data_IF_246177051509
#
_entry.id   IF_246177051509
#
_cell.length_a   1.000
_cell.length_b   1.000
_cell.length_c   1.000
_cell.angle_alpha   90.00
_cell.angle_beta   90.00
_cell.angle_gamma   90.00
#
_symmetry.space_group_name_H-M   'P 1'
#
loop_
_entity.id
_entity.type
_entity.pdbx_description
1 polymer ?
#
# COMPACT_ATOMS: atom_id res chain seq x y z
N UNK A 1 15.56 28.77 -60.86
CA UNK A 1 14.93 27.16 -60.61
C UNK A 1 14.46 27.51 -59.33
N UNK A 2 12.86 27.30 -59.87
CA UNK A 2 12.22 27.50 -59.23
C UNK A 2 11.26 26.59 -58.88
N UNK A 3 10.34 26.78 -57.53
CA UNK A 3 8.81 25.81 -57.21
C UNK A 3 9.37 24.61 -56.63
N UNK A 4 9.56 24.32 -55.17
CA UNK A 4 9.00 23.19 -54.58
C UNK A 4 8.38 23.47 -52.86
N UNK A 5 7.76 24.20 -52.52
CA UNK A 5 7.79 25.12 -51.47
C UNK A 5 5.64 25.25 -51.40
N UNK A 6 4.83 25.23 -52.22
CA UNK A 6 3.56 25.45 -52.27
C UNK A 6 2.93 24.22 -51.80
N UNK A 7 2.68 23.36 -51.10
CA UNK A 7 1.75 22.11 -51.47
C UNK A 7 0.91 21.72 -49.74
N UNK A 8 1.24 22.44 -48.76
CA UNK A 8 0.75 21.85 -47.63
C UNK A 8 0.13 23.17 -46.97
N UNK A 9 -0.48 24.31 -47.37
CA UNK A 9 -1.19 25.05 -47.10
C UNK A 9 -3.32 24.88 -46.76
N UNK A 10 -3.32 23.65 -47.45
CA UNK A 10 -4.96 23.40 -47.69
C UNK A 10 -5.38 22.13 -47.24
N UNK A 11 -5.19 21.51 -46.08
CA UNK A 11 -5.39 20.40 -45.44
C UNK A 11 -6.64 20.96 -45.11
N UNK A 12 -7.82 20.37 -45.12
CA UNK A 12 -8.74 21.03 -44.40
C UNK A 12 -8.93 20.75 -42.95
N UNK A 13 -9.09 21.87 -42.31
CA UNK A 13 -9.41 22.48 -40.86
C UNK A 13 -10.40 21.26 -39.83
N UNK A 14 -11.62 20.38 -41.46
CA UNK A 14 -12.19 19.56 -40.58
C UNK A 14 -11.97 17.85 -40.44
N UNK A 15 -10.25 17.76 -40.94
CA UNK A 15 -10.28 16.56 -40.99
C UNK A 15 -9.11 16.49 -39.86
N UNK A 16 -8.50 17.14 -38.94
CA UNK A 16 -8.19 17.63 -37.74
C UNK A 16 -9.11 16.91 -36.67
N UNK A 17 -10.80 17.68 -36.64
CA UNK A 17 -11.85 17.46 -35.68
C UNK A 17 -11.93 16.21 -35.38
N UNK A 18 -12.37 15.57 -36.81
CA UNK A 18 -12.43 13.98 -36.58
C UNK A 18 -11.57 13.19 -35.95
N UNK A 19 -9.92 13.25 -36.32
CA UNK A 19 -9.23 12.72 -35.82
C UNK A 19 -8.98 12.80 -34.01
N UNK A 20 -9.73 14.30 -33.52
CA UNK A 20 -9.33 14.09 -31.89
C UNK A 20 -10.57 13.60 -31.06
N UNK A 21 -11.92 13.15 -31.94
CA UNK A 21 -13.39 12.81 -31.52
C UNK A 21 -12.94 11.08 -31.30
N UNK A 22 -11.82 10.53 -32.07
CA UNK A 22 -12.01 9.23 -32.14
C UNK A 22 -11.22 8.65 -31.23
N UNK A 23 -10.28 9.77 -30.56
CA UNK A 23 -9.42 9.32 -29.74
C UNK A 23 -10.95 8.53 -28.44
N UNK A 24 -11.72 8.42 -28.64
CA UNK A 24 -12.47 7.91 -28.02
C UNK A 24 -12.25 7.02 -26.84
N UNK A 25 -12.48 7.50 -25.81
CA UNK A 25 -12.02 7.02 -23.91
C UNK A 25 -12.34 5.14 -24.02
N UNK A 26 -11.26 4.86 -24.53
CA UNK A 26 -10.79 3.16 -24.41
C UNK A 26 -10.69 3.48 -23.21
N UNK A 27 -11.55 3.29 -21.84
CA UNK A 27 -11.47 2.86 -20.42
C UNK A 27 -10.85 1.32 -20.43
N UNK A 28 -9.74 1.06 -20.25
CA UNK A 28 -9.28 0.06 -20.14
C UNK A 28 -9.98 -1.07 -19.97
N UNK A 29 -10.50 -2.10 -20.20
CA UNK A 29 -11.36 -3.19 -20.21
C UNK A 29 -10.73 -3.49 -18.82
N UNK A 30 -11.68 -3.70 -17.44
CA UNK A 30 -11.00 -3.63 -16.39
C UNK A 30 -10.86 -5.39 -16.53
N UNK A 31 -9.89 -6.79 -16.40
CA UNK A 31 -9.68 -7.75 -16.25
C UNK A 31 -10.25 -8.28 -14.81
N UNK A 32 -11.32 -8.95 -14.70
CA UNK A 32 -12.08 -9.64 -13.30
C UNK A 32 -10.75 -10.73 -13.34
N UNK A 33 -10.77 -10.05 -12.02
CA UNK A 33 -9.45 -12.08 -11.56
C UNK A 33 -10.40 -12.81 -10.93
N UNK A 34 -10.37 -13.82 -10.36
CA UNK A 34 -10.58 -14.57 -9.28
C UNK A 34 -11.28 -13.52 -8.49
N UNK A 35 -12.14 -13.48 -7.24
CA UNK A 35 -12.62 -12.54 -6.37
C UNK A 35 -12.09 -12.51 -5.19
N UNK A 36 -12.51 -11.99 -3.85
CA UNK A 36 -12.08 -12.71 -2.80
C UNK A 36 -13.75 -12.77 -1.94
N UNK A 37 -13.78 -13.49 -1.05
CA UNK A 37 -15.02 -13.89 0.04
C UNK A 37 -14.84 -13.38 1.11
N UNK A 38 -15.65 -12.54 1.67
CA UNK A 38 -15.47 -11.99 3.42
C UNK A 38 -16.61 -13.56 4.00
N UNK A 39 -15.48 -14.60 4.83
CA UNK A 39 -16.22 -15.28 5.67
C UNK A 39 -15.64 -15.04 7.02
N UNK A 40 -16.86 -15.75 8.19
CA UNK A 40 -17.21 -15.75 9.52
C UNK A 40 -16.31 -16.67 10.00
N UNK A 41 -15.39 -16.52 10.52
CA UNK A 41 -14.36 -17.72 11.09
C UNK A 41 -13.73 -17.26 12.28
N UNK A 42 -14.75 -18.15 13.71
CA UNK A 42 -14.97 -17.80 14.89
C UNK A 42 -14.82 -16.36 14.91
N UNK A 43 -13.94 -15.79 16.25
CA UNK A 43 -13.84 -14.59 16.40
C UNK A 43 -13.23 -13.52 15.14
N UNK A 44 -12.83 -13.59 14.28
CA UNK A 44 -12.15 -13.10 13.10
C UNK A 44 -12.62 -13.62 11.87
N UNK A 45 -13.00 -12.52 11.04
CA UNK A 45 -13.72 -12.65 9.86
C UNK A 45 -12.66 -12.65 8.74
N UNK A 46 -12.64 -13.63 7.87
CA UNK A 46 -11.42 -14.10 7.46
C UNK A 46 -11.46 -13.67 5.90
N UNK A 47 -10.77 -12.75 4.77
CA UNK A 47 -10.87 -12.38 3.89
C UNK A 47 -10.24 -13.53 2.99
N UNK A 48 -10.96 -14.34 1.52
CA UNK A 48 -10.12 -15.82 1.44
C UNK A 48 -10.22 -15.70 0.00
N UNK A 49 -9.32 -15.68 -0.75
CA UNK A 49 -9.56 -16.21 -2.39
C UNK A 49 -10.59 -17.01 -2.82
N UNK A 50 -11.28 -16.47 -3.91
CA UNK A 50 -12.47 -17.13 -4.16
C UNK A 50 -12.32 -18.83 -5.15
N UNK A 51 -11.49 -19.13 -5.67
CA UNK A 51 -10.56 -20.42 -5.44
C UNK A 51 -10.41 -21.03 -4.56
N UNK A 52 -10.02 -20.73 -3.48
CA UNK A 52 -9.77 -21.26 -2.18
C UNK A 52 -10.89 -22.40 -1.98
N UNK A 53 -10.75 -23.49 -1.62
CA UNK A 53 -12.04 -24.80 -1.13
C UNK A 53 -12.09 -24.22 0.23
N UNK A 54 -13.24 -24.22 0.71
CA UNK A 54 -13.93 -24.25 1.70
C UNK A 54 -14.27 -24.82 2.53
N UNK A 55 -13.87 -25.92 2.32
CA UNK A 55 -13.60 -27.26 3.15
C UNK A 55 -12.76 -27.85 3.22
N UNK A 56 -11.50 -27.41 3.11
CA UNK A 56 -9.84 -28.11 3.25
C UNK A 56 -9.98 -28.34 4.84
N UNK A 57 -10.37 -29.79 4.89
CA UNK A 57 -9.96 -29.89 6.56
C UNK A 57 -8.71 -30.00 7.65
N UNK A 58 -7.73 -29.89 6.45
CA UNK A 58 -6.45 -29.50 7.44
C UNK A 58 -5.79 -28.20 7.84
N UNK A 59 -5.25 -28.15 8.28
CA UNK A 59 -4.73 -26.98 8.91
C UNK A 59 -3.94 -26.22 8.15
N UNK A 60 -3.59 -26.56 6.96
CA UNK A 60 -2.42 -26.14 6.04
C UNK A 60 -3.22 -25.80 4.63
N UNK A 61 -3.19 -25.14 4.03
CA UNK A 61 -3.55 -25.61 2.03
C UNK A 61 -2.59 -24.71 1.48
N UNK A 62 -2.59 -25.12 0.04
CA UNK A 62 -0.67 -25.17 -0.43
C UNK A 62 -1.65 -24.66 -2.04
N UNK A 63 -1.59 -23.43 -2.68
CA UNK A 63 -1.58 -22.80 -3.49
C UNK A 63 -0.68 -22.34 -4.68
N UNK A 64 -0.92 -22.13 -5.28
CA UNK A 64 -0.12 -22.18 -7.06
C UNK A 64 -0.03 -20.29 -7.20
N UNK A 65 0.92 -19.62 -6.65
CA UNK A 65 1.06 -17.84 -7.76
C UNK A 65 2.00 -18.61 -8.54
N UNK A 66 1.59 -17.20 -9.89
CA UNK A 66 2.00 -16.79 -10.62
C UNK A 66 2.46 -15.67 -11.09
N UNK A 67 3.44 -15.38 -11.13
CA UNK A 67 4.25 -13.91 -10.86
C UNK A 67 4.40 -13.69 -12.39
N UNK A 68 3.86 -12.35 -12.63
CA UNK A 68 4.12 -11.64 -14.00
C UNK A 68 5.52 -11.34 -14.07
N UNK A 69 5.83 -11.97 -15.42
CA UNK A 69 6.93 -11.65 -16.23
C UNK A 69 7.53 -11.97 -17.95
N UNK A 70 8.87 -12.54 -18.27
CA UNK A 70 9.04 -13.20 -19.10
C UNK A 70 9.92 -14.73 -18.29
N UNK A 71 9.52 -16.22 -18.84
CA UNK A 71 10.13 -16.94 -18.56
C UNK A 71 11.13 -17.48 -18.83
N UNK A 72 12.18 -16.31 -19.43
CA UNK A 72 13.52 -16.53 -20.06
C UNK A 72 14.69 -16.99 -19.83
N UNK A 73 14.67 -17.11 -18.52
CA UNK A 73 16.06 -17.29 -17.57
C UNK A 73 15.58 -18.76 -17.11
N UNK A 74 16.08 -19.74 -17.43
CA UNK A 74 16.33 -21.24 -16.81
C UNK A 74 17.09 -21.08 -15.98
N UNK A 75 17.02 -21.47 -14.65
CA UNK A 75 17.59 -21.46 -12.88
C UNK A 75 19.00 -22.14 -12.94
N UNK A 76 20.12 -21.03 -12.72
CA UNK A 76 21.03 -21.93 -12.76
C UNK A 76 21.21 -22.59 -11.78
N UNK A 77 21.90 -24.12 -12.36
CA UNK A 77 21.72 -24.89 -10.74
C UNK A 77 22.69 -24.59 -9.84
N UNK A 78 23.85 -23.71 -10.50
CA UNK A 78 24.57 -23.45 -9.16
C UNK A 78 24.37 -22.86 -8.07
N UNK A 79 23.20 -22.02 -8.21
CA UNK A 79 22.42 -21.11 -7.07
C UNK A 79 21.54 -22.18 -6.03
N UNK A 80 21.61 -21.26 -4.40
CA UNK A 80 21.26 -21.67 -3.34
C UNK A 80 19.63 -22.27 -3.61
N UNK A 81 19.22 -23.39 -3.35
CA UNK A 81 17.44 -23.78 -3.19
C UNK A 81 16.83 -22.31 -3.36
N UNK A 82 16.14 -21.83 -4.07
CA UNK A 82 15.06 -20.46 -4.08
C UNK A 82 13.89 -21.02 -3.67
N UNK A 83 14.05 -21.58 -2.46
CA UNK A 83 12.71 -21.79 -1.07
C UNK A 83 13.11 -21.40 0.12
N UNK A 84 11.73 -21.22 0.77
CA UNK A 84 11.84 -20.84 2.31
C UNK A 84 10.46 -21.55 2.57
N UNK A 85 11.30 -22.56 3.77
CA UNK A 85 10.53 -23.53 4.10
C UNK A 85 10.67 -23.27 5.82
N UNK A 86 9.87 -22.45 6.22
CA UNK A 86 8.84 -21.79 7.42
C UNK A 86 7.94 -22.98 7.93
N UNK A 87 7.51 -23.27 9.10
CA UNK A 87 6.51 -23.97 10.02
C UNK A 87 5.41 -23.84 9.65
N UNK A 88 4.76 -22.56 9.24
CA UNK A 88 3.65 -22.27 9.20
C UNK A 88 3.24 -21.68 7.50
N UNK A 89 4.61 -20.90 7.05
CA UNK A 89 4.39 -20.33 5.66
C UNK A 89 5.86 -20.54 4.83
N UNK A 90 5.42 -21.80 3.93
CA UNK A 90 7.03 -21.67 3.07
C UNK A 90 6.23 -21.45 1.47
N UNK A 91 7.69 -21.30 0.91
CA UNK A 91 7.37 -20.90 -0.59
C UNK A 91 8.48 -21.75 -1.52
N UNK A 92 8.06 -22.73 -2.50
CA UNK A 92 8.84 -23.29 -2.84
C UNK A 92 8.71 -23.18 -4.76
N UNK A 93 9.13 -23.67 -6.04
CA UNK A 93 9.15 -23.31 -6.78
C UNK A 93 8.50 -24.47 -7.51
N UNK A 94 7.35 -24.23 -7.82
CA UNK A 94 6.07 -25.23 -8.87
C UNK A 94 7.42 -26.24 -9.61
N UNK A 95 8.39 -25.53 -10.57
CA UNK A 95 8.73 -26.08 -11.33
C UNK A 95 10.25 -25.56 -11.66
N UNK A 96 11.08 -26.63 -11.38
CA UNK A 96 12.36 -25.79 -11.66
C UNK A 96 12.92 -24.83 -12.32
N UNK A 97 12.33 -25.04 -13.63
CA UNK A 97 12.97 -23.88 -14.41
C UNK A 97 11.68 -22.28 -15.04
N UNK A 98 10.86 -22.47 -13.85
CA UNK A 98 10.13 -21.59 -13.88
C UNK A 98 10.40 -20.78 -12.76
N UNK A 99 10.69 -19.42 -13.20
CA UNK A 99 10.56 -18.41 -11.75
C UNK A 99 9.44 -17.99 -11.61
N UNK A 100 8.29 -18.06 -12.50
CA UNK A 100 7.03 -17.57 -11.93
C UNK A 100 6.14 -18.53 -11.44
N UNK A 101 6.54 -19.40 -11.46
CA UNK A 101 5.23 -20.32 -10.94
C UNK A 101 5.78 -20.87 -9.70
N UNK A 102 5.08 -20.65 -8.48
CA UNK A 102 5.27 -21.22 -7.21
C UNK A 102 4.53 -21.78 -6.47
N UNK A 103 4.65 -22.61 -5.49
CA UNK A 103 3.87 -22.85 -4.37
C UNK A 103 3.75 -22.64 -3.24
N UNK A 104 2.72 -21.78 -2.78
CA UNK A 104 2.60 -21.51 -1.65
C UNK A 104 1.95 -22.33 -0.47
N UNK A 105 2.62 -22.24 0.58
CA UNK A 105 1.92 -23.03 1.71
C UNK A 105 1.60 -22.36 2.76
N UNK A 106 0.43 -22.20 3.00
CA UNK A 106 0.01 -21.64 4.52
C UNK A 106 -1.07 -22.34 5.32
N UNK A 107 -1.57 -21.40 6.46
CA UNK A 107 -2.76 -21.93 6.95
C UNK A 107 -3.95 -22.21 6.11
N UNK A 108 -5.04 -23.37 6.60
CA UNK A 108 -5.69 -23.15 6.05
C UNK A 108 -7.58 -22.10 6.81
N UNK A 109 -8.36 -21.63 6.32
CA UNK A 109 -9.34 -20.94 7.23
C UNK A 109 -9.44 -21.35 8.55
N UNK A 110 -9.76 -22.75 8.47
CA UNK A 110 -9.77 -23.48 10.18
C UNK A 110 -8.56 -23.19 10.71
N UNK A 111 -7.65 -23.83 9.77
CA UNK A 111 -5.98 -23.59 10.44
C UNK A 111 -5.36 -22.58 11.15
N UNK A 112 -5.83 -21.27 10.46
CA UNK A 112 -5.65 -20.04 11.38
C UNK A 112 -5.98 -19.88 12.90
N UNK A 113 -7.15 -20.69 13.30
CA UNK A 113 -7.55 -20.52 15.00
C UNK A 113 -6.60 -22.04 15.50
N UNK A 114 -6.46 -23.16 14.46
CA UNK A 114 -5.80 -24.59 15.30
C UNK A 114 -4.51 -24.25 15.32
N UNK A 115 -3.76 -23.27 14.64
CA UNK A 115 -2.07 -23.59 14.64
C UNK A 115 -2.08 -21.86 15.79
N UNK A 116 -2.72 -21.08 16.15
CA UNK A 116 -2.71 -19.82 16.59
C UNK A 116 -2.52 -20.15 18.25
N UNK A 117 -3.26 -21.01 18.77
CA UNK A 117 -2.34 -21.57 19.87
C UNK A 117 -1.18 -22.52 20.12
N UNK A 118 -0.54 -22.81 19.00
CA UNK A 118 0.90 -23.30 19.03
C UNK A 118 2.38 -22.06 18.42
N UNK A 119 1.43 -21.76 17.62
CA UNK A 119 2.33 -20.60 16.73
C UNK A 119 1.86 -18.78 16.90
N UNK A 120 2.95 -18.06 17.07
CA UNK A 120 2.97 -16.58 17.18
C UNK A 120 3.07 -16.24 15.34
N UNK A 121 1.12 -16.11 14.69
CA UNK A 121 1.56 -16.35 13.58
C UNK A 121 2.08 -14.85 12.96
N UNK A 122 1.94 -14.10 13.94
CA UNK A 122 2.53 -12.68 13.38
C UNK A 122 4.16 -12.47 13.11
N UNK A 123 5.13 -13.42 13.91
CA UNK A 123 6.56 -13.54 14.45
C UNK A 123 6.82 -14.86 13.60
N UNK A 124 5.99 -15.88 12.93
CA UNK A 124 5.91 -16.86 11.39
C UNK A 124 5.62 -16.03 10.02
N UNK A 125 4.83 -14.95 10.23
CA UNK A 125 4.67 -14.19 9.01
C UNK A 125 5.95 -13.25 8.61
N UNK A 126 6.56 -12.80 9.99
CA UNK A 126 7.95 -11.97 9.48
C UNK A 126 8.64 -12.56 9.41
N UNK A 127 8.91 -13.87 9.83
CA UNK A 127 10.01 -15.06 9.52
C UNK A 127 10.03 -15.24 7.84
N UNK A 128 8.64 -15.60 7.69
CA UNK A 128 8.60 -15.57 6.46
C UNK A 128 9.01 -14.43 5.15
N UNK A 129 8.43 -13.17 5.42
CA UNK A 129 8.80 -11.66 5.19
C UNK A 129 10.31 -11.70 4.93
N UNK A 130 11.10 -11.78 5.61
CA UNK A 130 12.56 -11.83 6.16
C UNK A 130 13.00 -12.73 4.90
N UNK A 131 12.82 -14.01 5.14
CA UNK A 131 13.49 -14.57 3.86
C UNK A 131 12.88 -14.50 2.26
N UNK A 132 11.69 -14.05 2.41
CA UNK A 132 11.28 -13.51 1.09
C UNK A 132 12.48 -12.44 0.50
N UNK A 133 12.77 -11.26 1.12
CA UNK A 133 13.24 -10.04 0.91
C UNK A 133 14.82 -11.01 0.38
N UNK A 134 14.96 -11.77 1.02
CA UNK A 134 16.57 -12.30 0.36
C UNK A 134 16.59 -13.14 -1.02
N UNK A 135 15.13 -13.65 -1.61
CA UNK A 135 15.42 -14.59 -2.97
C UNK A 135 15.25 -13.43 -3.81
N UNK A 136 15.10 -12.22 -4.10
CA UNK A 136 15.42 -11.29 -5.10
C UNK A 136 17.00 -11.25 -5.53
N UNK A 137 18.09 -11.23 -4.04
CA UNK A 137 19.09 -11.01 -4.11
C UNK A 137 20.10 -12.76 -5.00
N UNK A 138 19.49 -13.70 -4.94
CA UNK A 138 19.56 -14.66 -5.49
C UNK A 138 18.95 -14.67 -6.84
N UNK A 139 18.55 -14.34 -8.09
CA UNK A 139 17.64 -13.89 -8.58
C UNK A 139 16.81 -14.77 -8.65
N UNK A 140 15.96 -15.38 -7.82
CA UNK A 140 14.80 -16.14 -7.54
C UNK A 140 13.58 -15.93 -8.14
N UNK A 141 13.25 -14.78 -8.95
CA UNK A 141 11.89 -14.00 -9.44
C UNK A 141 12.24 -13.74 -10.71
N UNK A 142 11.47 -13.59 -11.13
CA UNK A 142 11.57 -12.37 -12.82
C UNK A 142 12.22 -11.49 -12.55
N UNK A 143 13.07 -10.87 -13.09
CA UNK A 143 13.70 -9.34 -13.35
C UNK A 143 13.06 -8.24 -13.29
N UNK A 144 12.74 -7.49 -12.12
CA UNK A 144 12.09 -6.13 -12.01
C UNK A 144 11.09 -6.11 -11.15
N UNK A 145 10.59 -7.39 -10.40
CA UNK A 145 9.50 -8.08 -9.21
C UNK A 145 10.28 -7.22 -7.87
N UNK A 146 9.80 -6.59 -7.01
CA UNK A 146 10.21 -6.27 -6.08
C UNK A 146 9.84 -7.26 -4.87
N UNK A 147 10.47 -7.11 -3.79
CA UNK A 147 10.02 -8.07 -2.41
C UNK A 147 8.27 -7.50 -2.53
N UNK A 148 8.36 -6.47 -2.34
CA UNK A 148 6.72 -5.91 -1.60
C UNK A 148 5.87 -6.01 -2.78
N UNK A 149 5.80 -6.68 -4.19
CA UNK A 149 5.12 -6.85 -4.98
C UNK A 149 5.08 -8.40 -4.96
N UNK A 150 6.04 -9.49 -3.99
CA UNK A 150 6.03 -10.47 -4.05
C UNK A 150 5.26 -11.10 -2.74
N UNK A 151 5.58 -9.57 -1.70
CA UNK A 151 4.37 -10.00 -0.60
C UNK A 151 2.70 -10.15 -1.09
N UNK A 152 2.90 -8.72 -1.90
CA UNK A 152 1.44 -8.64 -1.73
C UNK A 152 0.66 -9.65 -2.85
N UNK A 153 1.52 -10.49 -3.54
CA UNK A 153 0.87 -11.34 -4.60
C UNK A 153 1.04 -12.52 -3.85
N UNK A 154 1.74 -13.26 -2.73
CA UNK A 154 1.45 -13.98 -1.56
C UNK A 154 0.25 -13.53 -0.90
N UNK A 155 0.37 -13.05 0.13
CA UNK A 155 -0.79 -12.78 0.50
C UNK A 155 -1.93 -12.17 0.01
N UNK A 156 -2.23 -12.24 -1.57
CA UNK A 156 -3.69 -12.11 -2.29
C UNK A 156 -3.79 -13.22 -2.49
N UNK A 157 -2.46 -14.25 -2.22
CA UNK A 157 -3.34 -16.30 -2.54
C UNK A 157 -3.96 -17.28 -1.33
N UNK A 158 -3.75 -16.51 0.04
CA UNK A 158 -4.06 -16.89 1.42
C UNK A 158 -5.57 -16.23 1.79
N UNK A 159 -5.93 -17.21 2.70
CA UNK A 159 -6.79 -16.34 3.47
C UNK A 159 -5.89 -15.68 4.16
N UNK A 160 -6.38 -14.52 4.79
CA UNK A 160 -6.03 -13.54 6.08
C UNK A 160 -6.73 -12.99 6.63
N UNK A 161 -6.74 -13.05 8.25
CA UNK A 161 -8.07 -12.23 9.10
C UNK A 161 -7.80 -11.10 8.62
N UNK A 162 -9.20 -10.43 8.14
CA UNK A 162 -9.48 -8.95 7.80
C UNK A 162 -8.86 -8.12 8.34
N UNK A 163 -9.03 -7.76 9.73
CA UNK A 163 -8.44 -6.87 10.85
C UNK A 163 -6.71 -6.95 10.89
N UNK A 164 -5.94 -7.81 10.26
CA UNK A 164 -5.02 -7.83 9.95
C UNK A 164 -4.16 -8.10 8.53
N UNK A 165 -5.14 -7.83 7.15
CA UNK A 165 -4.41 -7.71 5.94
C UNK A 165 -3.82 -6.48 5.60
N UNK A 166 -4.09 -5.10 6.24
CA UNK A 166 -3.13 -4.09 5.74
C UNK A 166 -1.60 -4.79 6.61
N UNK A 167 -1.18 -4.80 7.78
CA UNK A 167 -0.27 -5.55 8.04
C UNK A 167 0.37 -6.65 7.47
N UNK A 168 -0.42 -7.49 6.82
CA UNK A 168 0.13 -8.43 5.69
C UNK A 168 0.84 -8.33 4.64
N UNK A 169 0.00 -7.10 4.25
CA UNK A 169 1.36 -6.35 2.77
C UNK A 169 1.65 -5.04 3.28
N UNK A 170 1.62 -4.38 4.04
CA UNK A 170 2.36 -3.51 4.38
C UNK A 170 3.33 -3.14 5.75
N UNK A 171 3.42 -4.38 6.54
CA UNK A 171 4.05 -4.22 7.52
C UNK A 171 4.64 -6.28 8.05
N UNK A 172 5.79 -6.27 8.66
CA UNK A 172 6.40 -6.64 8.26
C UNK A 172 7.03 -7.33 10.24
N UNK A 173 6.76 -6.27 10.68
CA UNK A 173 6.74 -6.11 12.63
C UNK A 173 5.77 -5.76 13.14
N UNK A 174 4.50 -5.83 12.70
CA UNK A 174 2.86 -5.58 13.16
C UNK A 174 2.65 -3.99 13.52
N UNK A 175 2.26 -3.57 14.37
CA UNK A 175 1.62 -2.25 14.88
C UNK A 175 2.49 -0.77 15.04
N UNK A 176 2.45 0.27 14.70
CA UNK A 176 4.00 1.27 14.66
C UNK A 176 4.25 1.56 13.32
N UNK A 177 4.20 1.09 12.16
CA UNK A 177 4.92 1.75 10.85
C UNK A 177 3.95 0.51 9.87
N UNK A 178 4.01 1.24 8.93
CA UNK A 178 4.21 0.69 7.33
C UNK A 178 4.85 0.68 6.24
N UNK A 179 5.50 -0.19 5.70
CA UNK A 179 6.06 0.39 3.91
C UNK A 179 5.16 0.74 3.47
N UNK A 180 5.67 1.41 2.58
CA UNK A 180 5.10 2.85 1.65
C UNK A 180 4.85 1.78 0.00
N UNK A 181 3.76 2.30 -0.23
CA UNK A 181 3.32 1.80 -1.38
C UNK A 181 2.30 2.52 -2.39
N UNK A 182 2.21 2.17 -3.72
CA UNK A 182 1.84 2.98 -4.51
C UNK A 182 0.42 3.09 -3.93
N UNK A 183 -0.16 4.49 -4.20
CA UNK A 183 -1.97 4.86 -3.71
C UNK A 183 -1.79 4.90 -2.11
N UNK A 184 -0.79 5.30 -1.51
CA UNK A 184 -0.80 5.67 -0.19
C UNK A 184 -0.34 7.26 -0.09
N UNK A 185 -1.30 7.89 0.45
CA UNK A 185 -0.50 9.27 0.63
C UNK A 185 -0.08 9.29 2.44
N UNK A 186 0.82 10.36 2.40
CA UNK A 186 1.57 10.63 3.60
C UNK A 186 0.64 12.37 3.76
N UNK A 187 0.33 12.85 4.60
CA UNK A 187 -0.31 13.59 5.34
C UNK A 187 0.32 14.50 6.01
N UNK A 188 0.72 15.97 5.74
CA UNK A 188 1.60 16.31 6.55
C UNK A 188 0.66 17.26 7.34
N UNK A 189 0.18 17.76 8.48
CA UNK A 189 -0.21 19.07 8.79
C UNK A 189 0.34 19.32 10.39
N UNK A 190 0.34 20.30 10.43
CA UNK A 190 0.74 21.86 11.18
C UNK A 190 0.05 22.79 12.07
N UNK A 191 -0.02 22.74 13.29
CA UNK A 191 -0.71 24.65 13.80
C UNK A 191 0.22 25.34 13.71
N UNK A 192 0.43 26.38 13.21
CA UNK A 192 0.98 27.55 13.14
C UNK A 192 0.55 28.69 14.15
N UNK A 193 1.63 29.20 14.79
CA UNK A 193 1.37 30.44 16.07
C UNK A 193 0.21 31.09 15.02
N UNK A 194 -0.56 32.20 15.53
CA UNK A 194 -1.05 32.75 15.22
C UNK A 194 -0.45 34.14 14.88
N UNK A 195 -0.69 34.82 13.65
CA UNK A 195 0.13 36.10 12.69
C UNK A 195 0.77 36.77 13.80
N UNK A 196 1.66 36.92 13.86
CA UNK A 196 2.08 38.64 14.52
C UNK A 196 1.99 38.46 16.32
N UNK A 197 1.85 37.62 16.36
CA UNK A 197 1.76 37.57 18.10
C UNK A 197 3.27 37.56 18.60
N UNK A 198 3.81 38.48 19.18
CA UNK A 198 4.70 38.84 19.74
C UNK A 198 4.38 38.72 21.27
N UNK A 199 3.56 38.76 21.93
CA UNK A 199 2.74 38.22 23.56
C UNK A 199 1.99 37.34 23.90
N UNK A 200 2.12 36.37 24.32
CA UNK A 200 1.31 35.34 25.35
C UNK A 200 -0.17 35.02 25.17
N UNK A 201 -0.79 36.32 24.87
CA UNK A 201 -2.21 36.52 25.01
C UNK A 201 -3.05 36.79 23.83
N UNK A 202 -2.46 35.79 22.82
CA UNK A 202 -3.23 35.91 21.39
C UNK A 202 -4.63 34.89 20.93
N UNK A 203 -5.45 35.12 21.20
CA UNK A 203 -6.56 34.61 20.58
C UNK A 203 -6.76 34.34 19.17
N UNK A 204 -5.55 34.39 18.21
CA UNK A 204 -6.28 34.57 16.56
C UNK A 204 -5.88 33.26 16.57
N UNK A 205 -6.88 33.16 15.59
CA UNK A 205 -7.36 31.48 14.93
C UNK A 205 -6.18 30.87 14.50
N UNK A 206 -5.97 29.83 15.36
CA UNK A 206 -4.79 29.31 14.56
C UNK A 206 -4.78 28.43 13.51
N UNK A 207 -3.94 28.93 12.63
CA UNK A 207 -3.37 28.87 11.21
C UNK A 207 -3.27 27.05 11.05
N UNK A 208 -3.91 26.26 9.95
CA UNK A 208 -3.24 25.13 10.17
C UNK A 208 -3.10 24.90 8.26
N UNK A 209 -1.32 24.70 8.49
CA UNK A 209 -0.74 24.15 7.54
C UNK A 209 -0.78 22.66 6.77
N UNK A 210 -1.14 22.41 5.96
CA UNK A 210 -1.34 20.96 5.51
C UNK A 210 -0.77 20.89 4.13
N UNK A 211 0.37 19.78 3.69
CA UNK A 211 0.76 19.36 2.43
C UNK A 211 0.69 17.79 2.76
N UNK A 212 0.07 17.49 1.13
CA UNK A 212 -0.22 15.98 0.98
C UNK A 212 0.88 15.21 0.04
N UNK A 213 1.60 14.11 -0.23
CA UNK A 213 2.64 13.21 -0.93
C UNK A 213 1.88 12.08 -1.48
N UNK A 214 1.49 11.89 -2.45
CA UNK A 214 1.16 10.43 -3.17
C UNK A 214 2.83 9.51 -3.13
N UNK A 215 2.59 8.39 -2.86
CA UNK A 215 3.50 7.09 -2.70
C UNK A 215 2.98 6.96 -4.13
N UNK A 216 4.06 7.22 -4.91
CA UNK A 216 3.96 6.88 -6.94
C UNK A 216 4.77 5.61 -7.05
N UNK A 217 4.71 4.50 -7.89
CA UNK A 217 5.39 3.62 -8.32
C UNK A 217 6.56 4.48 -8.59
N UNK A 218 8.06 3.68 -9.15
CA UNK A 218 9.24 3.98 -9.73
C UNK A 218 9.53 2.73 -10.45
N UNK A 219 9.35 2.62 -12.05
CA UNK A 219 9.08 1.13 -12.42
C UNK A 219 10.64 0.85 -12.32
N UNK A 220 10.54 -0.28 -11.89
CA UNK A 220 11.69 -0.99 -11.65
C UNK A 220 12.90 -0.55 -10.66
N UNK A 221 12.43 0.62 -9.54
CA UNK A 221 13.26 1.48 -8.08
C UNK A 221 12.41 1.66 -7.25
N UNK A 222 11.72 0.48 -7.12
CA UNK A 222 10.65 1.01 -6.09
C UNK A 222 9.50 2.17 -5.94
N UNK A 223 9.52 2.52 -4.85
CA UNK A 223 8.16 3.84 -4.89
C UNK A 223 9.15 5.42 -4.51
N UNK A 224 8.46 6.34 -4.64
CA UNK A 224 8.80 8.01 -4.43
C UNK A 224 8.08 8.79 -4.07
N UNK A 225 8.25 9.69 -3.69
CA UNK A 225 7.11 10.75 -2.93
C UNK A 225 6.64 11.67 -3.96
N UNK A 226 5.65 11.99 -4.54
CA UNK A 226 5.14 13.19 -5.47
C UNK A 226 4.16 14.42 -4.65
N UNK A 227 4.28 15.17 -4.62
CA UNK A 227 3.72 16.34 -3.57
C UNK A 227 2.37 16.76 -4.27
N UNK A 228 1.21 16.31 -3.85
CA UNK A 228 -0.08 16.22 -4.21
C UNK A 228 -0.98 17.33 -4.16
N UNK A 229 -0.61 17.83 -2.82
CA UNK A 229 -0.97 18.95 -2.39
C UNK A 229 -0.42 20.22 -1.96
N UNK A 230 -0.29 20.98 -2.15
CA UNK A 230 0.60 22.01 -1.72
C UNK A 230 -0.48 22.74 -0.53
N UNK A 231 -0.22 23.34 0.69
CA UNK A 231 -0.68 23.81 1.67
C UNK A 231 -1.43 25.27 0.96
N UNK A 232 -2.76 25.34 1.25
CA UNK A 232 -3.73 26.69 0.61
C UNK A 232 -2.51 27.82 1.75
N UNK A 233 -2.37 28.40 0.67
CA UNK A 233 -1.83 29.92 1.24
C UNK A 233 -3.20 30.75 1.98
N UNK A 234 -3.13 30.88 3.40
CA UNK A 234 -3.59 31.79 3.86
C UNK A 234 -2.57 31.90 5.38
N UNK A 235 -1.55 31.30 5.34
CA UNK A 235 -0.41 31.24 6.41
C UNK A 235 0.67 32.02 5.42
N UNK A 236 1.13 33.21 6.25
CA UNK A 236 1.48 34.62 6.12
C UNK A 236 3.08 33.79 5.21
N UNK A 237 3.87 34.76 5.17
CA UNK A 237 4.93 34.80 4.28
C UNK A 237 5.89 33.92 4.91
N UNK A 238 6.04 34.22 6.37
CA UNK A 238 6.76 33.64 7.50
C UNK A 238 6.95 32.33 7.59
N UNK A 239 6.32 31.42 6.91
CA UNK A 239 6.15 29.79 7.35
C UNK A 239 7.75 29.47 7.65
N UNK A 240 8.96 30.34 7.55
CA UNK A 240 10.48 30.05 8.04
C UNK A 240 10.96 28.52 7.16
N UNK A 241 12.32 28.05 7.53
CA UNK A 241 13.30 27.38 7.06
C UNK A 241 12.27 25.85 7.04
N UNK A 242 11.98 25.55 7.84
CA UNK A 242 11.09 24.83 8.58
C UNK A 242 10.04 23.92 7.36
N UNK A 243 8.57 25.02 6.92
CA UNK A 243 8.16 24.62 5.71
C UNK A 243 8.72 24.31 4.49
N UNK A 244 9.54 24.81 3.88
CA UNK A 244 10.63 24.64 3.18
C UNK A 244 11.52 22.84 3.52
N UNK A 245 11.37 22.43 4.45
CA UNK A 245 12.34 21.48 4.42
C UNK A 245 10.67 20.30 4.48
N UNK A 246 9.77 20.58 4.67
CA UNK A 246 8.86 19.80 4.89
C UNK A 246 8.21 19.56 3.02
N UNK A 247 8.17 21.03 2.35
CA UNK A 247 7.75 20.88 1.35
C UNK A 247 9.15 20.37 0.22
N UNK A 248 10.24 19.87 0.73
CA UNK A 248 10.92 19.26 0.15
C UNK A 248 11.12 17.83 -0.13
N UNK A 249 10.34 16.95 0.87
CA UNK A 249 10.30 15.84 1.33
C UNK A 249 10.60 14.96 0.22
N UNK A 250 9.70 15.41 -0.90
CA UNK A 250 10.08 14.51 -2.66
C UNK A 250 11.83 14.61 -3.39
N UNK A 251 12.23 15.32 -3.04
CA UNK A 251 13.30 15.48 -2.94
C UNK A 251 14.41 14.73 -2.42
N UNK A 252 14.35 14.88 -0.97
CA UNK A 252 14.93 14.56 -0.07
C UNK A 252 14.68 12.54 0.24
N UNK A 253 13.81 12.43 -0.29
CA UNK A 253 13.93 10.76 -0.47
C UNK A 253 14.16 10.56 -1.59
N UNK A 254 14.45 11.47 -2.73
CA UNK A 254 14.64 11.17 -4.49
C UNK A 254 15.42 9.85 -4.48
N UNK A 255 16.52 9.92 -3.70
CA UNK A 255 17.26 8.31 -3.80
C UNK A 255 17.22 7.23 -3.50
N UNK A 256 15.87 7.26 -2.66
CA UNK A 256 15.56 6.23 -1.95
C UNK A 256 14.37 5.60 -2.24
N UNK A 257 14.31 4.04 -2.79
CA UNK A 257 13.52 3.57 -3.64
C UNK A 257 12.29 2.59 -2.31
N UNK A 258 12.94 2.73 -1.28
CA UNK A 258 12.48 1.97 -0.23
C UNK A 258 11.73 2.82 0.72
N UNK A 259 10.90 3.16 1.23
CA UNK A 259 10.53 4.13 2.54
C UNK A 259 9.42 3.22 3.34
N UNK A 260 9.40 3.89 4.39
CA UNK A 260 8.59 3.55 5.36
C UNK A 260 8.13 4.58 7.02
N UNK A 261 7.35 4.75 6.79
CA UNK A 261 6.38 5.44 7.52
C UNK A 261 6.43 4.58 9.53
N UNK A 262 6.86 5.45 10.53
CA UNK A 262 6.64 5.37 11.43
C UNK A 262 5.64 5.84 12.60
N UNK A 263 4.02 5.53 12.27
CA UNK A 263 2.90 6.25 12.87
C UNK A 263 3.35 6.40 14.32
N UNK A 264 3.40 7.04 14.97
CA UNK A 264 3.26 7.48 16.42
C UNK A 264 3.39 5.55 17.54
N UNK A 265 4.55 5.86 17.71
CA UNK A 265 4.52 4.63 18.43
C UNK A 265 5.19 4.46 20.21
N UNK A 266 4.34 3.77 20.74
CA UNK A 266 5.14 4.06 21.93
C UNK A 266 6.65 2.53 21.65
N UNK A 267 7.28 3.34 21.89
CA UNK A 267 8.98 2.49 21.78
C UNK A 267 9.38 2.71 22.84
N UNK A 268 9.84 1.77 23.44
CA UNK A 268 10.51 1.38 25.07
C UNK A 268 9.34 1.72 25.92
N UNK A 269 9.92 2.54 27.06
CA UNK A 269 9.21 2.51 28.14
C UNK A 269 8.41 3.68 28.12
N UNK A 270 7.22 3.61 26.97
CA UNK A 270 5.72 3.81 27.12
C UNK A 270 5.74 5.43 26.71
N UNK A 271 6.75 5.74 26.35
CA UNK A 271 6.44 7.46 25.72
C UNK A 271 6.25 7.17 24.13
N UNK A 272 4.99 8.48 24.07
CA UNK A 272 4.59 8.18 22.68
C UNK A 272 6.01 9.03 21.64
N UNK A 273 6.42 8.43 20.50
CA UNK A 273 7.05 9.07 20.12
C UNK A 273 6.86 9.69 18.77
N UNK A 274 7.50 10.51 18.25
CA UNK A 274 7.54 11.40 17.00
C UNK A 274 6.89 10.37 15.75
N UNK A 275 6.84 10.96 14.87
CA UNK A 275 6.28 10.38 13.27
C UNK A 275 7.92 10.31 12.92
N UNK A 276 8.23 9.43 12.28
CA UNK A 276 9.15 9.00 11.58
C UNK A 276 9.50 8.70 10.42
N UNK A 277 9.74 9.12 9.23
CA UNK A 277 9.54 8.69 7.59
C UNK A 277 11.29 8.34 7.83
N UNK A 278 11.48 6.94 7.06
CA UNK A 278 13.09 6.62 6.35
C UNK A 278 12.65 6.06 5.36
N UNK A 279 13.52 6.24 5.02
CA UNK A 279 14.21 5.32 3.11
C UNK A 279 15.45 4.74 2.85
N UNK A 280 15.81 4.09 2.37
CA UNK A 280 16.90 3.68 1.67
C UNK A 280 16.82 2.74 0.37
N UNK A 281 17.87 2.12 0.00
CA UNK A 281 18.10 1.95 -1.33
C UNK A 281 18.25 0.10 -1.13
N UNK A 282 17.79 -0.46 0.18
CA UNK A 282 17.23 -1.84 0.20
C UNK A 282 16.10 -1.66 1.07
N UNK A 283 16.00 -3.02 0.59
CA UNK A 283 14.53 -3.44 2.46
C UNK A 283 15.57 -4.12 3.57
N UNK A 284 16.85 -4.95 3.46
CA UNK A 284 17.66 -4.75 4.42
C UNK A 284 18.16 -3.54 5.21
N UNK A 285 18.46 -2.66 4.40
CA UNK A 285 18.98 -1.32 5.11
C UNK A 285 17.61 -0.57 5.89
N UNK A 286 16.53 -0.41 4.87
CA UNK A 286 15.55 -0.10 6.23
C UNK A 286 15.45 -1.00 7.36
N UNK A 287 14.97 -2.31 7.33
CA UNK A 287 14.98 -3.47 8.47
C UNK A 287 15.63 -3.03 9.87
N UNK A 288 17.48 -2.94 9.53
CA UNK A 288 18.29 -2.17 10.09
C UNK A 288 18.33 -1.03 10.62
N UNK A 289 17.95 0.13 9.72
CA UNK A 289 17.72 0.83 10.72
C UNK A 289 16.53 0.74 11.25
N UNK A 290 15.13 0.41 11.10
CA UNK A 290 14.13 -0.03 11.85
C UNK A 290 14.59 -0.50 13.47
N UNK A 291 15.25 -1.41 13.30
CA UNK A 291 15.86 -2.24 14.59
C UNK A 291 16.69 -0.91 15.21
N UNK A 292 17.59 -0.55 14.66
CA UNK A 292 17.92 0.83 15.75
C UNK A 292 17.22 1.83 16.40
N UNK A 293 16.42 2.09 15.22
CA UNK A 293 15.24 3.15 15.75
C UNK A 293 14.38 2.36 17.22
N UNK A 294 13.66 1.07 16.90
CA UNK A 294 13.19 0.75 18.00
C UNK A 294 14.32 0.47 19.02
N UNK A 295 15.61 0.32 19.24
CA UNK A 295 16.73 0.42 20.42
C UNK A 295 17.01 1.34 20.72
N UNK A 296 16.48 2.84 20.29
CA UNK A 296 16.48 4.02 20.72
C UNK A 296 15.13 4.68 21.45
N UNK A 297 15.65 4.61 22.68
CA UNK A 297 14.96 5.54 23.75
C UNK A 297 14.64 6.93 23.90
N UNK A 298 14.10 7.61 23.58
CA UNK A 298 12.82 7.79 22.50
C UNK A 298 13.27 7.30 21.30
N UNK A 299 12.51 6.42 20.48
CA UNK A 299 12.90 6.19 19.36
C UNK A 299 12.86 7.49 18.69
N UNK A 300 14.10 7.63 17.51
CA UNK A 300 14.54 9.21 17.25
C UNK A 300 14.92 8.26 15.54
N UNK A 301 15.54 9.30 14.92
CA UNK A 301 16.09 9.18 13.72
C UNK A 301 17.79 9.50 13.69
N UNK A 302 17.81 7.97 13.09
CA UNK A 302 19.42 7.76 13.24
C UNK A 302 19.73 7.53 12.12
N UNK A 303 20.70 8.53 11.38
CA UNK A 303 21.42 8.15 10.43
C UNK A 303 22.36 7.10 10.44
N UNK A 304 22.13 7.16 9.11
CA UNK A 304 23.12 5.77 8.50
C UNK A 304 23.63 5.82 6.81
N UNK A 305 24.29 5.68 6.56
CA UNK A 305 25.11 5.17 5.10
C UNK A 305 23.96 4.29 4.18
N UNK A 306 23.58 5.47 3.28
CA UNK A 306 22.75 5.41 2.39
C UNK A 306 21.26 5.20 2.37
N UNK A 307 20.96 5.76 3.64
CA UNK A 307 19.74 6.00 4.62
C UNK A 307 19.03 7.11 4.40
N UNK A 308 18.09 7.90 4.45
CA UNK A 308 17.36 9.00 4.70
C UNK A 308 16.49 8.73 5.91
N UNK A 309 16.42 9.86 7.02
CA UNK A 309 15.51 9.54 7.67
C UNK A 309 15.19 11.34 8.12
N UNK A 310 13.64 10.96 8.64
CA UNK A 310 12.89 12.55 9.05
C UNK A 310 12.10 12.33 10.03
N UNK A 311 11.82 13.13 11.32
CA UNK A 311 11.15 12.80 11.99
C UNK A 311 10.12 14.31 11.98
N UNK A 312 9.19 13.87 12.52
CA UNK A 312 7.79 14.60 12.47
C UNK A 312 7.37 14.95 13.79
N UNK A 313 6.59 16.26 14.01
CA UNK A 313 5.93 16.61 15.48
C UNK A 313 5.28 15.68 15.46
N UNK A 314 4.62 15.68 17.23
CA UNK A 314 3.46 14.44 17.39
C UNK A 314 2.37 14.85 16.79
N UNK A 315 1.42 14.03 16.18
CA UNK A 315 0.23 14.64 15.66
C UNK A 315 0.50 15.25 13.92
N UNK A 316 1.81 15.48 13.67
CA UNK A 316 1.80 16.16 12.75
C UNK A 316 1.91 15.17 11.06
N UNK A 317 1.95 13.88 11.26
CA UNK A 317 1.51 13.24 10.45
C UNK A 317 0.78 12.39 10.44
N UNK A 318 0.27 11.84 8.76
CA UNK A 318 -0.49 10.67 9.23
C UNK A 318 -0.99 10.19 7.87
N UNK A 319 -1.16 8.89 7.64
CA UNK A 319 -1.13 7.89 6.42
C UNK A 319 -2.51 7.43 6.39
N UNK A 320 -2.73 7.56 4.86
CA UNK A 320 -4.33 7.69 4.04
C UNK A 320 -3.61 6.46 2.71
N UNK A 321 -4.80 6.10 2.69
CA UNK A 321 -5.36 5.24 1.26
C UNK A 321 -6.31 6.07 0.05
N UNK A 322 -5.63 6.06 -0.76
CA UNK A 322 -5.99 6.56 -1.83
C UNK A 322 -7.13 5.48 -2.68
N UNK A 323 -8.20 5.69 -2.62
CA UNK A 323 -9.24 4.66 -2.75
C UNK A 323 -10.19 5.75 -3.97
N UNK A 324 -10.93 4.66 -4.77
CA UNK A 324 -11.97 5.21 -6.03
C UNK A 324 -13.61 5.02 -5.43
N UNK A 325 -14.15 6.36 -4.99
CA UNK A 325 -15.99 6.22 -4.78
C UNK A 325 -16.39 6.31 -6.19
N UNK A 326 -17.57 5.75 -6.70
CA UNK A 326 -18.31 6.60 -7.78
C UNK A 326 -17.15 6.71 -9.04
N UNK A 327 -16.03 6.25 -8.83
CA UNK A 327 -15.08 7.00 -9.70
C UNK A 327 -14.17 7.98 -9.57
N UNK A 328 -14.15 8.85 -8.66
CA UNK A 328 -13.57 10.05 -7.94
C UNK A 328 -12.45 9.56 -6.99
N UNK A 329 -11.14 9.53 -7.04
CA UNK A 329 -10.23 9.39 -6.05
C UNK A 329 -10.47 10.32 -4.81
N UNK A 330 -10.64 9.13 -3.82
CA UNK A 330 -10.99 9.92 -2.85
C UNK A 330 -9.89 9.24 -1.23
N UNK A 331 -8.82 10.27 -0.73
CA UNK A 331 -8.34 9.56 0.86
C UNK A 331 -9.03 9.07 1.85
N UNK A 332 -9.44 8.04 2.66
CA UNK A 332 -9.34 7.56 3.45
C UNK A 332 -8.05 7.57 4.64
N UNK A 333 -8.64 6.97 5.88
CA UNK A 333 -7.13 7.06 6.74
C UNK A 333 -6.85 5.58 5.95
N UNK A 334 -5.62 5.21 6.44
CA UNK A 334 -5.18 3.85 6.22
C UNK A 334 -5.74 2.76 7.26
N UNK A 335 -6.36 1.85 7.07
CA UNK A 335 -6.46 0.64 7.55
C UNK A 335 -8.27 0.82 8.09
N UNK A 336 -8.76 1.97 7.63
CA UNK A 336 -10.22 2.81 7.54
C UNK A 336 -11.06 1.22 7.29
N UNK A 337 -12.27 0.95 7.83
CA UNK A 337 -13.32 0.11 7.51
C UNK A 337 -14.04 0.46 6.40
N UNK A 338 -14.92 -0.39 5.77
CA UNK A 338 -16.03 0.42 4.31
C UNK A 338 -17.33 0.81 5.42
N UNK A 339 -17.58 0.20 6.72
CA UNK A 339 -18.28 1.00 7.46
C UNK A 339 -18.25 2.16 7.84
N UNK A 340 -16.47 2.97 8.42
CA UNK A 340 -16.26 3.70 8.68
C UNK A 340 -16.57 5.25 7.71
N UNK A 341 -15.79 4.55 6.35
CA UNK A 341 -16.46 5.60 5.08
C UNK A 341 -18.29 5.81 5.21
N UNK A 342 -18.88 4.79 5.03
CA UNK A 342 -20.31 5.20 5.31
C UNK A 342 -21.15 5.54 6.20
N UNK A 343 -20.53 5.73 7.69
CA UNK A 343 -20.90 5.91 8.67
C UNK A 343 -21.56 7.21 9.04
N UNK A 344 -21.35 8.41 8.18
CA UNK A 344 -21.91 9.59 8.03
C UNK A 344 -23.19 9.81 7.23
N UNK A 345 -23.60 8.78 6.37
CA UNK A 345 -24.83 8.73 5.33
C UNK A 345 -25.90 8.51 6.56
N UNK A 346 -26.96 9.12 6.23
CA UNK A 346 -28.70 8.57 7.10
C UNK A 346 -28.69 7.42 6.69
N UNK A 347 -29.39 6.31 7.46
CA UNK A 347 -29.74 5.71 7.19
C UNK A 347 -30.55 5.14 5.92
N UNK A 348 -31.27 5.75 5.80
CA UNK A 348 -32.04 5.38 4.60
C UNK A 348 -31.23 5.59 3.53
N UNK A 349 -30.07 6.16 2.74
CA UNK A 349 -29.38 6.14 2.11
C UNK A 349 -28.25 5.61 2.10
N UNK A 350 -27.95 4.63 3.35
CA UNK A 350 -27.06 3.37 3.76
C UNK A 350 -27.39 2.36 2.79
N UNK A 351 -29.09 2.36 3.55
CA UNK A 351 -29.51 0.72 3.11
C UNK A 351 -30.17 0.78 1.24
N UNK A 352 -29.98 1.72 0.48
CA UNK A 352 -29.97 1.90 -0.92
C UNK A 352 -28.44 1.68 -1.43
N UNK A 353 -27.11 2.18 -0.47
CA UNK A 353 -25.59 1.76 -1.06
C UNK A 353 -25.72 0.57 -0.84
N UNK A 354 -26.08 0.01 0.22
CA UNK A 354 -25.58 -1.09 0.24
C UNK A 354 -26.19 -2.56 -0.63
N UNK A 355 -27.63 -1.92 -1.40
CA UNK A 355 -28.20 -3.25 -2.06
C UNK A 355 -27.27 -3.17 -3.67
N UNK A 356 -26.69 -1.88 -4.05
CA UNK A 356 -25.89 -2.22 -5.27
C UNK A 356 -24.74 -1.88 -4.65
N UNK A 357 -23.84 -1.90 -3.53
CA UNK A 357 -22.51 -1.76 -3.21
C UNK A 357 -21.60 -3.10 -3.69
N UNK A 358 -20.33 -2.15 -4.51
CA UNK A 358 -19.33 -3.33 -5.24
C UNK A 358 -18.23 -2.84 -4.79
N UNK A 359 -17.48 -3.66 -3.99
CA UNK A 359 -16.09 -3.48 -3.79
C UNK A 359 -14.83 -4.51 -4.66
N UNK A 360 -14.08 -3.62 -5.31
CA UNK A 360 -13.08 -4.14 -6.48
C UNK A 360 -11.60 -4.25 -5.77
N UNK A 361 -10.96 -5.13 -4.88
CA UNK A 361 -9.43 -4.94 -4.66
C UNK A 361 -8.58 -5.11 -5.80
N UNK A 362 -7.59 -3.81 -5.51
CA UNK A 362 -6.54 -4.24 -6.46
C UNK A 362 -5.95 -5.32 -6.67
N UNK A 363 -5.54 -6.29 -7.54
CA UNK A 363 -4.67 -6.95 -7.39
C UNK A 363 -3.27 -6.50 -7.90
N UNK A 364 -3.02 -6.38 -8.88
CA UNK A 364 -1.90 -6.02 -9.58
C UNK A 364 -1.98 -4.32 -10.49
N UNK A 365 -1.42 -3.69 -10.90
CA UNK A 365 -1.92 -2.54 -11.93
C UNK A 365 -2.56 -2.86 -12.67
N UNK A 366 -3.53 -2.04 -13.51
CA UNK A 366 -4.64 -2.29 -13.47
C UNK A 366 -6.07 -3.54 -13.54
N UNK A 367 -5.61 -4.04 -12.46
CA UNK A 367 -6.38 -5.06 -12.72
C UNK A 367 -6.97 -5.51 -11.22
N UNK A 368 -8.11 -5.87 -11.33
CA UNK A 368 -9.05 -5.82 -10.25
C UNK A 368 -9.60 -7.07 -9.70
N UNK A 369 -10.18 -7.52 -8.69
CA UNK A 369 -11.01 -8.93 -8.16
C UNK A 369 -11.79 -8.39 -7.18
N UNK A 370 -13.33 -8.94 -7.68
CA UNK A 370 -14.64 -8.17 -7.20
C UNK A 370 -14.42 -9.12 -5.25
N UNK A 371 -14.81 -8.17 -4.67
CA UNK A 371 -15.00 -8.61 -2.90
C UNK A 371 -16.35 -8.92 -2.70
N UNK A 372 -16.80 -10.33 -2.57
CA UNK A 372 -18.13 -10.62 -1.87
C UNK A 372 -17.78 -11.27 -0.36
N UNK A 373 -18.93 -10.23 -0.09
CA UNK A 373 -18.93 -9.77 1.73
C UNK A 373 -20.71 -9.69 1.91
N UNK A 374 -21.02 -10.08 3.07
CA UNK A 374 -22.93 -9.34 3.26
C UNK A 374 -22.93 -7.83 3.38
N UNK A 375 -24.01 -7.35 2.28
CA UNK A 375 -23.58 -5.83 2.39
C UNK A 375 -24.48 -5.26 3.53
N UNK A 376 -24.28 -5.55 4.67
CA UNK A 376 -24.57 -5.02 5.68
C UNK A 376 -23.65 -4.29 6.06
N UNK A 377 -24.31 -3.20 7.37
CA UNK A 377 -23.04 -2.56 8.01
C UNK A 377 -22.28 -3.16 8.94
N UNK A 378 -22.55 -4.27 9.32
CA UNK A 378 -21.70 -5.38 9.92
C UNK A 378 -20.76 -6.33 9.37
N UNK A 379 -21.02 -6.35 8.09
CA UNK A 379 -19.80 -7.08 6.51
C UNK A 379 -19.23 -5.99 6.20
N UNK A 380 -19.67 -5.13 6.08
CA UNK A 380 -18.87 -3.82 5.78
C UNK A 380 -17.37 -3.23 7.25
N UNK A 381 -17.50 -3.60 7.95
CA UNK A 381 -17.56 -2.98 8.92
C UNK A 381 -15.79 -4.13 9.40
N UNK A 382 -16.06 -5.39 8.57
CA UNK A 382 -14.93 -6.35 8.65
C UNK A 382 -13.84 -6.30 7.78
N UNK A 383 -14.75 -5.26 6.85
CA UNK A 383 -13.78 -4.74 5.61
C UNK A 383 -12.85 -3.96 5.40
N UNK A 384 -11.46 -3.89 5.78
CA UNK A 384 -10.27 -2.95 5.74
C UNK A 384 -10.06 -2.75 4.26
N UNK A 385 -10.13 -1.14 4.15
CA UNK A 385 -10.24 -0.74 2.94
C UNK A 385 -8.54 -0.32 2.34
N UNK A 386 -8.08 -0.47 1.22
CA UNK A 386 -6.38 -0.64 0.84
C UNK A 386 -6.34 0.42 -0.54
N UNK A 387 -5.05 0.03 -0.39
CA UNK A 387 -4.59 1.61 -1.53
C UNK A 387 -5.11 1.07 -2.69
N UNK A 388 -5.99 2.20 -3.53
CA UNK A 388 -6.11 1.68 -4.74
C UNK A 388 -7.45 0.65 -4.85
N UNK A 389 -8.39 0.44 -4.30
CA UNK A 389 -9.61 -0.24 -3.75
C UNK A 389 -10.34 0.71 -4.68
N UNK A 390 -11.46 -0.52 -5.53
CA UNK A 390 -12.74 0.74 -5.90
C UNK A 390 -14.13 0.32 -5.45
N UNK A 391 -14.75 1.65 -5.34
CA UNK A 391 -15.88 1.30 -4.32
C UNK A 391 -16.98 1.51 -5.34
N UNK A 392 -18.29 1.32 -5.51
CA UNK A 392 -18.74 1.69 -6.58
C UNK A 392 -20.74 1.36 -6.01
N UNK A 393 -21.19 2.23 -6.10
CA UNK A 393 -22.90 1.79 -6.06
C UNK A 393 -23.84 2.46 -7.08
N UNK A 394 -25.14 2.07 -7.10
CA UNK A 394 -26.08 2.90 -7.90
C UNK A 394 -26.71 3.99 -7.24
N UNK A 395 -27.30 5.37 -7.57
CA UNK A 395 -27.99 6.29 -7.21
C UNK A 395 -29.13 6.49 -6.95
#
# INVERSE_FOLDING_TARGET
>A
MTSAARLLANLPRCLLGALLCCAACSHPKIAREPGFRLLENGDAPMLVPADTPTSNPGDFQTTTLVLPGSSAAARNPANPPCSIDGEVFSLRPASPPDKRSWIIRSPSISGWDALAGRFEMSAQWKSFTRALDRLPEDACFPAGLTTLEMRVAVAQRIPLPTNQVALFLYSDQGTGFADLSPGMEIRLQRFLPPAGSSGANSEGPRQIWVAGYEVVPRPGKGVGLKLARRPRHNAAPDAGAEAGELLSLAQRFGQTPVLRLFLEGVYGTGKVSHGILIGASTQTQIDALTQLIHQSDPARCLNSQGTVCMEFPLGAVSLSSSIFINGRQTPCLFGESLAALLRDRPQPEQTTIFQSLQVLRRVQPGRYAAIDFPRTLEGAAQLVLLPGDKITWQH
#
